data_IF_515693489044
#
_entry.id   IF_515693489044
#
_cell.length_a   1.000
_cell.length_b   1.000
_cell.length_c   1.000
_cell.angle_alpha   90.00
_cell.angle_beta   90.00
_cell.angle_gamma   90.00
#
_symmetry.space_group_name_H-M   'P 1'
#
loop_
_entity.id
_entity.type
_entity.pdbx_description
1 polymer ?
#
# COMPACT_ATOMS: atom_id res chain seq x y z
N UNK A 1 0.72 24.99 -7.88
CA UNK A 1 1.64 23.90 -7.88
C UNK A 1 2.78 24.35 -8.52
N UNK A 2 3.69 24.80 -6.70
CA UNK A 2 5.52 24.87 -7.30
C UNK A 2 6.19 23.45 -7.73
N UNK A 3 6.81 24.08 -9.03
CA UNK A 3 7.40 22.75 -9.27
C UNK A 3 8.73 22.17 -7.95
N UNK A 4 9.28 21.41 -7.33
CA UNK A 4 10.28 20.63 -6.70
C UNK A 4 11.37 21.24 -7.88
N UNK A 5 12.35 21.93 -7.76
CA UNK A 5 13.57 22.35 -8.71
C UNK A 5 14.42 21.30 -7.74
N UNK A 6 14.02 20.35 -6.89
CA UNK A 6 15.48 19.89 -6.41
C UNK A 6 15.17 18.30 -6.33
N UNK A 7 16.43 18.15 -5.71
CA UNK A 7 16.61 16.66 -5.36
C UNK A 7 16.30 15.97 -4.33
N UNK A 8 14.94 15.51 -3.87
CA UNK A 8 14.15 15.67 -2.62
C UNK A 8 15.09 14.35 -1.93
N UNK A 9 15.03 14.54 -0.53
CA UNK A 9 15.91 14.16 0.30
C UNK A 9 14.58 12.87 1.00
N UNK A 10 14.64 11.49 1.21
CA UNK A 10 13.95 10.60 1.82
C UNK A 10 14.13 9.87 3.06
N UNK A 11 13.22 9.76 4.03
CA UNK A 11 13.64 9.35 5.30
C UNK A 11 12.58 7.86 4.54
N UNK A 12 13.40 7.09 4.92
CA UNK A 12 12.79 5.39 5.11
C UNK A 12 12.86 4.96 6.43
N UNK A 13 11.63 4.36 6.27
CA UNK A 13 11.00 3.73 8.06
C UNK A 13 10.97 2.35 7.67
N UNK A 14 11.50 1.53 7.87
CA UNK A 14 11.44 0.22 7.76
C UNK A 14 12.16 -0.52 6.43
N UNK A 15 13.14 -1.03 7.45
CA UNK A 15 14.27 -1.70 5.90
C UNK A 15 13.94 -3.47 6.20
N UNK A 16 12.70 -3.95 6.52
CA UNK A 16 12.53 -5.32 6.31
C UNK A 16 12.56 -5.51 4.87
N UNK A 17 12.00 -6.75 4.48
CA UNK A 17 11.91 -7.33 3.09
C UNK A 17 11.46 -6.44 2.32
N UNK A 18 10.13 -5.63 2.26
CA UNK A 18 9.62 -4.64 1.55
C UNK A 18 10.38 -3.67 1.57
N UNK A 19 10.53 -3.12 2.64
CA UNK A 19 11.42 -1.70 2.55
C UNK A 19 12.79 -2.09 1.72
N UNK A 20 13.68 -2.52 1.79
CA UNK A 20 14.58 -2.60 1.22
C UNK A 20 14.63 -2.40 -0.28
N UNK A 21 13.71 -3.13 -0.87
CA UNK A 21 13.19 -2.57 -2.23
C UNK A 21 13.54 -1.01 -2.77
N UNK A 22 12.51 -0.50 -1.42
CA UNK A 22 11.96 0.92 -1.70
C UNK A 22 13.93 1.79 -1.82
N UNK A 23 14.53 1.15 -0.61
CA UNK A 23 16.13 2.04 -0.23
C UNK A 23 16.81 1.04 -1.56
N UNK A 24 16.85 0.26 -2.33
CA UNK A 24 17.09 -0.64 -3.26
C UNK A 24 17.03 0.67 -4.75
N UNK A 25 15.95 0.91 -4.84
CA UNK A 25 15.72 2.13 -6.10
C UNK A 25 16.14 3.37 -5.77
N UNK A 26 15.80 3.72 -4.71
CA UNK A 26 16.34 4.89 -4.00
C UNK A 26 17.90 4.85 -4.78
N UNK A 27 18.83 3.60 -4.10
CA UNK A 27 20.80 3.77 -4.23
C UNK A 27 20.43 3.42 -5.42
N UNK A 28 19.78 3.20 -6.28
CA UNK A 28 19.90 2.81 -7.75
C UNK A 28 19.44 4.22 -8.72
N UNK A 29 18.89 4.86 -7.94
CA UNK A 29 18.22 6.62 -8.50
C UNK A 29 17.01 6.23 -9.25
N UNK A 30 16.32 7.20 -8.04
CA UNK A 30 15.17 7.32 -8.41
C UNK A 30 14.98 9.05 -8.88
N UNK A 31 14.42 9.38 -10.46
CA UNK A 31 14.80 10.74 -10.77
C UNK A 31 14.08 12.27 -9.54
N UNK A 32 14.56 12.63 -9.20
CA UNK A 32 14.33 13.95 -8.01
C UNK A 32 14.08 13.48 -6.87
N UNK A 33 14.30 12.26 -6.28
CA UNK A 33 14.82 12.39 -5.33
C UNK A 33 15.73 11.05 -4.39
N UNK A 34 16.26 11.48 -3.68
CA UNK A 34 17.66 10.67 -2.86
C UNK A 34 16.98 10.27 -1.66
N UNK A 35 17.80 9.27 -1.00
CA UNK A 35 17.65 8.26 0.27
C UNK A 35 18.76 9.16 1.25
N UNK A 36 18.02 9.94 1.81
CA UNK A 36 18.85 11.26 2.72
C UNK A 36 18.93 10.49 4.11
N UNK A 37 18.11 9.46 4.74
CA UNK A 37 18.11 8.48 6.11
C UNK A 37 17.43 7.32 6.03
N UNK A 38 17.51 6.31 6.56
CA UNK A 38 16.97 5.19 7.01
C UNK A 38 16.68 4.78 8.77
N UNK A 39 15.58 3.96 8.86
CA UNK A 39 15.48 3.68 10.38
C UNK A 39 14.68 2.58 10.10
N UNK A 40 15.31 1.28 11.17
CA UNK A 40 14.45 0.27 11.53
C UNK A 40 15.59 -0.37 13.08
N UNK A 41 14.51 -1.11 13.34
CA UNK A 41 14.83 -2.00 14.50
C UNK A 41 15.54 -2.48 15.26
N UNK A 42 16.14 -3.30 14.04
CA UNK A 42 17.74 -3.85 14.41
C UNK A 42 18.44 -2.95 13.68
N UNK A 43 18.95 -2.34 15.18
CA UNK A 43 20.20 -1.72 15.03
C UNK A 43 21.55 -2.28 15.02
N UNK A 44 21.88 -3.00 14.32
CA UNK A 44 23.23 -4.17 13.85
C UNK A 44 23.04 -4.37 12.85
N UNK A 45 21.83 -4.54 12.00
CA UNK A 45 22.09 -4.59 10.37
C UNK A 45 21.62 -3.20 9.71
N UNK A 46 21.22 -1.76 10.79
CA UNK A 46 20.72 -0.49 10.64
C UNK A 46 22.28 0.30 10.64
N UNK A 47 23.40 0.03 11.04
CA UNK A 47 24.50 0.57 11.29
C UNK A 47 25.61 0.11 9.85
N UNK A 48 25.26 -1.13 10.01
CA UNK A 48 26.11 -2.02 8.90
C UNK A 48 25.83 -1.16 7.81
N UNK A 49 24.01 -1.14 7.59
CA UNK A 49 23.96 -0.85 6.26
C UNK A 49 24.53 1.05 5.88
N UNK A 50 24.20 1.57 7.01
CA UNK A 50 24.82 3.31 7.00
C UNK A 50 25.95 3.49 6.43
N UNK A 51 26.73 2.51 7.01
CA UNK A 51 28.38 2.64 6.65
C UNK A 51 28.64 2.84 5.35
N UNK A 52 27.96 1.23 5.12
CA UNK A 52 27.90 0.39 3.62
C UNK A 52 27.73 1.94 2.56
N UNK A 53 26.51 2.48 2.74
CA UNK A 53 26.42 3.15 1.70
C UNK A 53 26.09 4.85 2.08
N UNK A 54 27.23 5.59 2.99
CA UNK A 54 27.05 6.58 3.77
C UNK A 54 26.18 7.56 4.10
N UNK A 55 25.00 6.55 4.48
CA UNK A 55 23.45 7.07 4.89
C UNK A 55 23.32 7.07 5.71
N UNK A 56 22.92 8.10 6.88
CA UNK A 56 22.35 8.36 8.09
C UNK A 56 21.75 7.60 8.48
N UNK A 57 21.54 7.05 10.07
CA UNK A 57 20.74 5.45 10.46
C UNK A 57 20.49 6.24 11.74
N UNK A 58 19.11 5.71 12.26
CA UNK A 58 18.06 6.48 13.11
C UNK A 58 17.55 5.10 14.36
N UNK A 59 17.94 4.69 14.75
CA UNK A 59 17.07 3.33 15.56
C UNK A 59 15.87 3.43 15.92
N UNK A 60 15.72 5.44 16.10
CA UNK A 60 14.34 5.37 16.61
C UNK A 60 13.91 6.46 15.26
N UNK A 61 12.66 5.67 14.57
CA UNK A 61 12.19 6.61 13.75
C UNK A 61 11.90 8.37 13.81
N UNK A 62 11.41 8.45 15.32
CA UNK A 62 11.15 9.63 15.56
C UNK A 62 12.13 10.35 15.17
N UNK A 63 12.61 10.28 15.72
CA UNK A 63 14.47 11.17 15.23
C UNK A 63 14.52 11.37 13.89
N UNK A 64 14.51 10.57 12.80
CA UNK A 64 14.65 10.42 11.66
C UNK A 64 13.51 11.97 11.04
N UNK A 65 12.29 11.38 11.38
CA UNK A 65 10.89 12.68 11.06
C UNK A 65 11.52 14.20 11.68
N UNK A 66 12.76 14.29 12.47
CA UNK A 66 12.99 15.65 12.72
C UNK A 66 13.60 15.86 12.01
N UNK A 67 15.00 15.40 10.92
CA UNK A 67 15.48 15.88 10.28
C UNK A 67 15.50 16.45 9.27
N UNK A 68 16.67 17.83 9.33
CA UNK A 68 15.79 18.86 8.08
C UNK A 68 16.31 18.09 6.29
N UNK A 69 17.23 17.21 6.66
CA UNK A 69 17.78 16.51 5.46
C UNK A 69 16.61 15.21 4.98
N UNK A 70 15.86 15.11 5.51
CA UNK A 70 14.65 14.51 5.51
C UNK A 70 13.48 14.94 4.96
N UNK A 71 13.26 15.52 3.50
CA UNK A 71 11.69 16.06 3.14
C UNK A 71 10.80 15.79 3.17
N UNK A 72 10.76 14.52 2.73
CA UNK A 72 9.62 13.27 2.98
C UNK A 72 9.84 11.80 3.66
N UNK A 73 9.22 11.70 3.66
CA UNK A 73 8.66 10.22 4.99
C UNK A 73 8.29 9.15 4.05
N UNK A 74 8.80 8.01 3.42
CA UNK A 74 8.70 6.38 3.20
C UNK A 74 8.46 5.56 4.50
N UNK A 75 6.85 5.58 4.89
CA UNK A 75 6.83 4.58 5.66
C UNK A 75 6.27 2.70 5.04
N UNK A 76 7.54 2.23 5.63
CA UNK A 76 7.23 0.75 5.48
C UNK A 76 7.20 -0.30 6.35
N UNK A 77 6.69 -0.02 7.06
CA UNK A 77 6.11 -0.51 8.75
C UNK A 77 5.08 -1.83 8.54
N UNK A 78 5.34 -2.87 10.02
CA UNK A 78 3.49 -3.06 9.31
C UNK A 78 2.57 -2.21 10.61
N UNK A 79 1.10 -2.12 9.95
CA UNK A 79 -0.06 -0.89 9.86
C UNK A 79 0.11 -0.19 11.15
N UNK A 80 0.16 -1.32 12.06
CA UNK A 80 -0.10 -0.49 13.67
C UNK A 80 0.85 0.65 13.87
N UNK A 81 1.79 0.37 13.44
CA UNK A 81 2.91 1.70 13.36
C UNK A 81 2.36 3.46 12.15
N UNK A 82 1.82 2.71 10.68
CA UNK A 82 1.39 3.59 10.45
C UNK A 82 0.60 5.25 10.93
N UNK A 83 -0.71 5.03 12.24
CA UNK A 83 -0.83 6.19 12.52
C UNK A 83 0.16 6.96 13.13
N UNK A 84 0.96 6.39 14.04
CA UNK A 84 1.97 7.28 14.63
C UNK A 84 2.99 8.35 13.73
N UNK A 85 3.69 7.21 13.05
CA UNK A 85 4.55 8.10 12.02
C UNK A 85 3.69 9.17 11.66
N UNK A 86 2.35 9.04 10.63
CA UNK A 86 1.63 9.26 9.82
C UNK A 86 1.19 10.63 10.75
N UNK A 87 0.77 10.85 11.93
CA UNK A 87 0.49 11.88 12.88
C UNK A 87 1.80 12.94 13.01
N UNK A 88 3.32 12.11 13.38
CA UNK A 88 4.60 12.63 13.52
C UNK A 88 4.81 13.44 12.28
N UNK A 89 5.34 12.88 10.93
CA UNK A 89 5.58 13.47 9.98
C UNK A 89 4.30 14.87 9.67
N UNK A 90 3.46 14.63 9.45
CA UNK A 90 2.24 15.79 9.07
C UNK A 90 2.88 16.96 10.35
N UNK A 91 2.99 16.67 12.07
CA UNK A 91 3.36 17.50 13.02
C UNK A 91 4.87 18.27 12.34
N UNK A 92 5.90 17.79 11.64
CA UNK A 92 6.64 18.13 11.06
C UNK A 92 6.91 18.62 9.65
N UNK A 93 5.27 19.27 9.41
CA UNK A 93 5.44 19.61 8.02
C UNK A 93 5.74 18.59 6.72
N UNK A 94 6.25 17.23 6.72
CA UNK A 94 6.64 16.29 5.49
C UNK A 94 5.79 15.50 5.29
N UNK A 95 5.32 15.86 3.60
CA UNK A 95 4.82 14.55 2.79
C UNK A 95 5.23 13.26 3.65
N UNK A 96 4.32 12.29 2.80
CA UNK A 96 4.80 10.78 3.16
C UNK A 96 3.97 9.94 2.30
N UNK A 97 4.89 9.02 2.21
CA UNK A 97 4.12 7.69 1.43
C UNK A 97 4.06 6.59 2.43
N UNK A 98 3.02 6.00 2.27
CA UNK A 98 3.04 4.82 3.45
C UNK A 98 2.56 3.87 2.77
N UNK A 99 2.84 2.59 3.11
CA UNK A 99 2.62 1.08 2.94
C UNK A 99 1.29 1.14 3.06
N UNK A 100 0.69 -0.20 2.40
CA UNK A 100 -0.71 -0.51 2.62
C UNK A 100 -0.88 -1.70 3.56
N UNK A 101 -1.91 -1.85 4.24
CA UNK A 101 -2.90 -0.82 4.20
C UNK A 101 -2.76 0.61 4.70
N UNK A 102 -2.80 1.88 4.69
CA UNK A 102 -2.55 2.80 5.16
C UNK A 102 -2.74 2.47 6.77
N UNK A 103 -4.00 2.12 7.56
CA UNK A 103 -4.41 1.92 9.22
C UNK A 103 -5.09 0.92 9.22
N UNK A 104 -4.79 0.43 10.48
CA UNK A 104 -5.99 -0.91 11.05
C UNK A 104 -7.36 -0.79 10.92
N UNK A 105 -7.65 0.69 11.19
CA UNK A 105 -9.17 0.95 11.30
C UNK A 105 -9.94 1.98 10.60
N UNK A 106 -10.54 2.10 10.07
CA UNK A 106 -11.59 3.54 9.41
C UNK A 106 -11.34 5.10 10.31
N UNK A 107 -11.68 4.46 11.64
CA UNK A 107 -11.47 5.77 12.42
C UNK A 107 -9.74 6.14 12.39
N UNK A 108 -8.81 5.40 12.77
CA UNK A 108 -7.46 6.06 12.43
C UNK A 108 -7.40 6.38 11.16
N UNK A 109 -7.52 5.37 10.06
CA UNK A 109 -7.54 6.15 8.46
C UNK A 109 -8.05 7.87 8.28
N UNK A 110 -9.34 8.05 8.56
CA UNK A 110 -9.65 9.12 8.78
C UNK A 110 -8.94 10.49 9.56
N UNK A 111 -8.01 9.91 10.94
CA UNK A 111 -7.27 11.06 11.59
C UNK A 111 -6.29 11.01 10.89
N UNK A 112 -5.25 10.27 10.19
CA UNK A 112 -4.38 10.26 9.57
C UNK A 112 -4.53 11.63 8.41
N UNK A 113 -5.79 10.69 7.23
CA UNK A 113 -6.03 12.01 6.32
C UNK A 113 -6.40 13.61 7.02
N UNK A 114 -6.95 13.56 8.08
CA UNK A 114 -7.63 14.75 8.51
C UNK A 114 -5.99 15.64 9.05
N UNK A 115 -5.10 14.80 9.45
CA UNK A 115 -3.98 15.43 9.86
C UNK A 115 -3.42 15.85 8.90
N UNK A 116 -2.80 15.12 8.04
CA UNK A 116 -2.17 16.04 7.16
C UNK A 116 -2.51 17.00 5.99
N UNK A 117 -3.87 16.63 6.19
CA UNK A 117 -5.10 18.05 5.62
C UNK A 117 -4.69 19.35 6.29
N UNK A 118 -4.53 19.30 7.58
CA UNK A 118 -4.50 20.20 8.39
C UNK A 118 -3.30 20.77 8.53
N UNK A 119 -2.02 19.95 8.29
CA UNK A 119 -0.62 20.19 8.12
C UNK A 119 -0.38 20.83 6.72
N UNK A 120 -1.22 20.89 5.73
CA UNK A 120 -1.29 20.93 4.61
C UNK A 120 0.18 20.13 3.68
N UNK A 121 0.05 18.80 3.86
CA UNK A 121 0.92 18.20 3.92
C UNK A 121 0.83 17.06 2.97
N UNK A 122 1.03 16.45 1.60
CA UNK A 122 0.90 15.08 0.72
C UNK A 122 0.95 13.93 1.77
N UNK A 123 -0.71 13.40 1.74
CA UNK A 123 -0.48 11.59 2.14
C UNK A 123 -0.72 10.78 0.75
N UNK A 124 0.34 9.92 0.83
CA UNK A 124 -0.43 8.53 -0.55
C UNK A 124 -0.49 7.44 0.83
N UNK A 125 -0.84 6.43 0.07
CA UNK A 125 -1.03 5.38 -0.06
C UNK A 125 -0.33 4.57 -0.98
N UNK A 126 0.96 3.47 -0.82
CA UNK A 126 1.09 3.07 -1.58
C UNK A 126 0.55 1.38 -2.24
N UNK A 127 -0.65 2.34 -3.30
CA UNK A 127 -1.04 1.18 -4.03
C UNK A 127 -0.70 1.10 -5.50
N UNK A 128 0.33 0.32 -5.51
CA UNK A 128 1.42 -0.33 -6.43
C UNK A 128 0.78 -0.75 -7.49
N UNK A 129 -0.06 -1.04 -7.61
CA UNK A 129 -1.10 -1.58 -8.77
C UNK A 129 -1.38 -0.63 -10.16
N UNK A 130 -1.52 0.79 -9.23
CA UNK A 130 -2.18 1.73 -9.87
C UNK A 130 -0.95 2.13 -11.23
N UNK A 131 0.40 1.44 -10.50
CA UNK A 131 0.92 1.93 -11.45
C UNK A 131 1.93 0.94 -12.45
N UNK A 132 1.49 0.05 -12.53
CA UNK A 132 1.88 -1.49 -13.34
C UNK A 132 1.14 -1.15 -14.69
N UNK A 133 2.16 -0.91 -15.77
CA UNK A 133 1.49 -0.82 -17.03
C UNK A 133 0.45 -1.81 -17.91
N UNK A 134 0.28 -2.70 -17.54
CA UNK A 134 -0.66 -3.53 -17.84
C UNK A 134 -2.07 -3.33 -17.29
N UNK A 135 -2.03 -3.01 -16.02
CA UNK A 135 -3.53 -2.28 -15.97
C UNK A 135 -3.60 -0.47 -16.04
N UNK A 136 -2.42 0.32 -16.16
CA UNK A 136 -2.91 1.92 -16.90
C UNK A 136 -3.41 1.48 -17.87
N UNK A 137 -3.02 0.27 -19.24
CA UNK A 137 -3.37 -0.03 -20.01
C UNK A 137 -4.58 -0.16 -20.26
N UNK A 138 -5.21 -1.64 -19.28
CA UNK A 138 -6.41 -2.06 -19.07
C UNK A 138 -7.34 -1.16 -19.18
N UNK A 139 -7.34 0.26 -17.90
CA UNK A 139 -7.98 1.32 -17.84
C UNK A 139 -7.74 1.90 -19.34
N UNK A 140 -6.94 2.32 -19.87
CA UNK A 140 -7.04 2.96 -20.64
C UNK A 140 -7.59 2.81 -22.14
N UNK A 141 -8.45 1.24 -22.04
CA UNK A 141 -9.03 0.31 -23.30
C UNK A 141 -10.28 0.13 -22.90
N UNK A 142 -10.49 0.26 -21.40
CA UNK A 142 -12.01 0.27 -21.01
C UNK A 142 -12.84 0.78 -21.95
N UNK A 143 -12.79 1.89 -22.15
CA UNK A 143 -13.67 2.82 -23.03
C UNK A 143 -14.50 2.22 -24.20
N UNK A 144 -13.72 1.18 -24.61
CA UNK A 144 -13.59 0.81 -26.66
C UNK A 144 -14.82 -0.88 -26.23
N UNK A 145 -14.58 -0.86 -25.13
CA UNK A 145 -16.06 -2.13 -24.72
C UNK A 145 -17.28 -1.11 -24.49
N UNK A 146 -17.34 -0.59 -24.17
CA UNK A 146 -18.60 0.04 -23.90
C UNK A 146 -18.79 0.23 -22.49
N UNK A 147 -19.87 0.54 -21.87
CA UNK A 147 -19.99 0.49 -20.57
C UNK A 147 -20.23 -0.72 -19.97
N UNK A 148 -19.60 -1.15 -18.75
CA UNK A 148 -19.12 -2.13 -18.02
C UNK A 148 -20.33 -2.72 -17.79
N UNK A 149 -20.52 -4.24 -17.95
CA UNK A 149 -21.34 -4.79 -17.52
C UNK A 149 -21.14 -5.85 -16.39
N UNK A 150 -19.68 -5.84 -16.26
CA UNK A 150 -18.98 -6.94 -14.95
C UNK A 150 -17.79 -6.87 -15.24
N UNK A 151 -17.16 -6.65 -13.53
CA UNK A 151 -15.90 -6.44 -13.28
C UNK A 151 -15.77 -7.63 -12.33
N UNK A 152 -14.37 -8.85 -12.81
CA UNK A 152 -14.06 -10.08 -12.05
C UNK A 152 -12.60 -9.48 -12.03
N UNK A 153 -11.71 -9.65 -10.33
CA UNK A 153 -10.47 -9.49 -9.96
C UNK A 153 -10.35 -11.01 -9.25
N UNK A 154 -9.25 -10.78 -9.46
CA UNK A 154 -8.53 -12.29 -8.43
C UNK A 154 -7.33 -11.96 -8.39
N UNK A 155 -6.71 -12.46 -6.99
CA UNK A 155 -4.73 -12.15 -6.70
C UNK A 155 -5.38 -13.68 -5.76
N UNK A 156 -3.90 -14.35 -6.33
CA UNK A 156 -3.84 -15.65 -5.45
C UNK A 156 -2.47 -15.88 -5.36
N UNK A 157 -1.82 -16.06 -4.03
CA UNK A 157 -0.85 -16.25 -3.72
C UNK A 157 -0.54 -17.29 -2.85
N UNK A 158 1.20 -17.69 -2.84
CA UNK A 158 2.04 -18.80 -2.09
C UNK A 158 1.42 -17.98 -0.31
N UNK A 159 1.50 -19.03 0.19
CA UNK A 159 1.30 -18.58 1.81
C UNK A 159 2.79 -18.03 1.89
N UNK A 160 2.43 -16.95 3.32
CA UNK A 160 4.03 -16.36 3.10
C UNK A 160 4.35 -17.35 4.69
N UNK A 161 5.90 -17.13 4.89
CA UNK A 161 6.85 -17.81 6.17
C UNK A 161 6.46 -16.95 7.31
N UNK A 162 5.73 -16.03 7.52
CA UNK A 162 5.41 -14.92 8.13
C UNK A 162 4.42 -15.05 9.15
N UNK A 163 4.76 -15.44 10.29
CA UNK A 163 3.78 -15.59 11.28
C UNK A 163 2.79 -14.50 11.89
N UNK A 164 3.27 -13.27 11.90
CA UNK A 164 3.00 -11.96 12.35
C UNK A 164 1.50 -11.37 11.20
N UNK A 165 1.40 -12.19 9.90
CA UNK A 165 0.17 -11.78 9.40
C UNK A 165 -1.10 -12.79 9.53
N UNK A 166 -0.67 -13.89 10.44
CA UNK A 166 -1.66 -14.07 11.07
C UNK A 166 -2.22 -13.97 12.50
N UNK A 167 -1.47 -12.57 12.94
CA UNK A 167 -1.70 -11.87 14.40
C UNK A 167 -2.47 -10.63 14.00
N UNK A 168 -4.35 -11.13 13.84
CA UNK A 168 -4.71 -9.55 13.82
C UNK A 168 -4.46 -8.58 14.53
N UNK A 169 -3.83 -8.37 15.82
CA UNK A 169 -3.47 -7.18 16.24
C UNK A 169 -2.22 -6.72 15.37
N UNK A 170 -1.47 -7.18 14.82
CA UNK A 170 0.03 -6.70 13.94
C UNK A 170 -0.49 -6.48 12.28
N UNK A 171 -1.37 -7.08 11.97
CA UNK A 171 -1.71 -7.19 11.08
C UNK A 171 -2.95 -6.28 10.07
N UNK A 172 -3.84 -6.54 11.23
CA UNK A 172 -5.42 -5.96 10.89
C UNK A 172 -6.94 -6.57 10.51
N UNK A 173 -6.12 -8.10 9.96
CA UNK A 173 -7.12 -8.64 9.24
C UNK A 173 -5.96 -9.71 8.18
N UNK A 174 -6.72 -10.64 7.58
CA UNK A 174 -6.21 -11.80 6.95
C UNK A 174 -5.81 -11.23 5.27
N UNK A 175 -6.59 -12.26 4.57
CA UNK A 175 -5.99 -11.94 2.61
C UNK A 175 -6.41 -10.54 2.53
N UNK A 176 -7.97 -10.63 2.39
CA UNK A 176 -9.04 -9.15 1.97
C UNK A 176 -8.04 -8.05 2.93
N UNK A 177 -7.82 -7.91 3.66
CA UNK A 177 -7.13 -6.68 4.51
C UNK A 177 -5.69 -6.61 3.76
N UNK A 178 -4.60 -7.71 3.45
CA UNK A 178 -3.48 -7.38 3.07
C UNK A 178 -3.22 -7.49 1.24
N UNK A 179 -4.08 -8.41 0.64
CA UNK A 179 -4.40 -8.76 -0.75
C UNK A 179 -5.30 -7.95 -1.35
N UNK A 180 -6.40 -8.09 -0.81
CA UNK A 180 -7.63 -7.27 -0.85
C UNK A 180 -8.18 -6.35 -1.31
N UNK A 181 -7.44 -5.47 -0.78
CA UNK A 181 -7.40 -4.15 -0.24
C UNK A 181 -6.63 -3.53 -1.94
N UNK A 182 -6.03 -4.22 -2.59
CA UNK A 182 -5.16 -3.65 -3.93
C UNK A 182 -6.19 -3.83 -4.97
N UNK A 183 -6.74 -5.00 -5.02
CA UNK A 183 -8.13 -5.26 -5.67
C UNK A 183 -9.38 -4.33 -5.94
N UNK A 184 -9.86 -4.36 -4.29
CA UNK A 184 -10.88 -2.69 -4.00
C UNK A 184 -10.14 -1.24 -4.21
N UNK A 185 -8.86 -1.13 -4.12
CA UNK A 185 -8.55 0.11 -4.84
C UNK A 185 -8.57 0.00 -6.33
N UNK A 186 -8.32 -1.13 -7.18
CA UNK A 186 -8.39 -1.43 -8.72
C UNK A 186 -10.10 -0.95 -8.79
N UNK A 187 -10.90 -1.57 -8.14
CA UNK A 187 -11.71 -1.22 -8.77
C UNK A 187 -12.91 0.19 -8.58
N UNK A 188 -12.24 0.73 -7.68
CA UNK A 188 -12.35 2.50 -7.76
C UNK A 188 -11.25 2.99 -8.90
N UNK A 189 -9.99 2.81 -9.28
CA UNK A 189 -9.06 3.10 -10.25
C UNK A 189 -9.64 2.91 -11.50
N UNK A 190 -10.15 1.76 -11.69
CA UNK A 190 -10.70 1.37 -12.98
C UNK A 190 -12.09 2.06 -13.29
N UNK A 191 -12.99 1.88 -12.69
CA UNK A 191 -14.32 2.89 -12.77
C UNK A 191 -14.47 4.05 -12.34
N UNK A 192 -13.79 4.89 -11.30
CA UNK A 192 -14.26 5.86 -10.37
C UNK A 192 -15.16 5.92 -9.75
N UNK A 193 -15.65 4.62 -9.52
CA UNK A 193 -16.39 4.43 -8.31
C UNK A 193 -16.78 3.94 -6.94
N UNK A 194 -17.78 4.24 -6.09
CA UNK A 194 -17.53 3.30 -5.00
C UNK A 194 -18.99 2.30 -4.64
N UNK A 195 -18.18 1.05 -3.94
CA UNK A 195 -18.89 -0.11 -3.83
C UNK A 195 -19.98 0.61 -2.52
N UNK A 196 -21.22 0.20 -2.99
CA UNK A 196 -21.89 0.67 -1.83
C UNK A 196 -23.11 -0.43 -1.30
N UNK A 197 -22.66 -1.71 -1.85
CA UNK A 197 -23.20 -3.43 -1.24
C UNK A 197 -22.08 -4.14 -1.56
N UNK A 198 -21.57 -5.39 -0.45
CA UNK A 198 -20.61 -6.08 -0.42
C UNK A 198 -21.41 -7.45 0.52
N UNK A 199 -21.32 -8.62 -0.49
CA UNK A 199 -21.86 -9.88 -0.12
C UNK A 199 -20.33 -11.02 0.16
N UNK A 200 -20.15 -11.75 0.94
CA UNK A 200 -19.19 -12.98 0.64
C UNK A 200 -18.71 -13.33 1.96
N UNK A 201 -17.98 -14.54 1.21
CA UNK A 201 -17.00 -15.24 2.43
C UNK A 201 -16.53 -15.25 2.65
N UNK A 202 -15.94 -15.44 3.58
CA UNK A 202 -14.18 -15.77 4.52
C UNK A 202 -13.59 -16.47 5.34
N UNK A 203 -12.69 -17.63 4.44
CA UNK A 203 -12.22 -19.15 5.09
C UNK A 203 -10.70 -19.10 5.29
N UNK A 204 -10.93 -19.55 7.04
CA UNK A 204 -9.50 -19.86 7.54
C UNK A 204 -9.49 -21.43 6.80
N UNK A 205 -8.06 -21.51 5.77
CA UNK A 205 -8.07 -22.98 5.60
C UNK A 205 -6.69 -23.13 5.86
N UNK A 206 -5.89 -22.51 6.18
CA UNK A 206 -4.64 -23.17 7.14
C UNK A 206 -4.09 -22.15 7.80
N UNK A 207 -4.80 -20.78 7.53
CA UNK A 207 -4.58 -20.12 9.05
C UNK A 207 -5.30 -20.60 10.53
N UNK A 208 -5.37 -19.45 11.42
CA UNK A 208 -6.04 -19.77 12.81
C UNK A 208 -6.47 -18.92 13.29
N UNK A 209 -6.17 -17.51 12.99
CA UNK A 209 -6.84 -16.43 13.34
C UNK A 209 -6.95 -15.70 12.28
N UNK A 210 -6.86 -15.35 11.29
CA UNK A 210 -7.05 -14.61 10.27
C UNK A 210 -7.60 -15.52 9.25
N UNK A 211 -8.53 -14.69 8.17
CA UNK A 211 -9.02 -15.89 6.62
C UNK A 211 -7.69 -15.54 5.75
N UNK A 212 -7.54 -16.58 5.15
CA UNK A 212 -6.50 -16.70 4.23
C UNK A 212 -7.06 -17.42 2.78
N UNK A 213 -8.36 -16.87 2.56
CA UNK A 213 -9.47 -17.18 1.06
C UNK A 213 -10.51 -16.18 1.69
N UNK A 214 -10.92 -15.55 0.73
CA UNK A 214 -12.35 -14.66 0.97
C UNK A 214 -12.27 -14.27 -0.72
N UNK A 215 -13.66 -14.83 -0.59
CA UNK A 215 -14.52 -14.12 -2.15
C UNK A 215 -15.62 -13.32 -1.91
N UNK A 216 -15.40 -12.00 -2.47
CA UNK A 216 -16.62 -11.08 -1.94
C UNK A 216 -17.05 -10.77 -3.61
N UNK A 217 -18.42 -10.24 -3.34
CA UNK A 217 -19.00 -9.29 -4.56
C UNK A 217 -19.81 -8.09 -4.29
N UNK A 218 -19.43 -7.03 -4.98
CA UNK A 218 -19.71 -5.99 -4.77
C UNK A 218 -20.78 -5.16 -5.56
N UNK A 219 -21.78 -4.12 -5.01
CA UNK A 219 -22.59 -3.79 -6.16
C UNK A 219 -21.86 -2.05 -6.05
N UNK A 220 -21.74 -1.30 -7.56
CA UNK A 220 -21.05 0.00 -7.16
C UNK A 220 -22.44 0.40 -7.65
N UNK A 221 -21.82 1.94 -7.22
CA UNK A 221 -22.99 3.24 -7.04
C UNK A 221 -23.72 3.52 -8.31
N UNK A 222 -23.39 2.65 -9.64
CA UNK A 222 -23.98 2.82 -10.56
C UNK A 222 -24.88 2.07 -11.17
N UNK A 223 -24.58 0.17 -9.93
CA UNK A 223 -25.20 -0.79 -10.20
C UNK A 223 -24.61 -2.02 -10.61
N UNK A 224 -22.94 -1.60 -11.25
CA UNK A 224 -22.23 -2.50 -11.88
C UNK A 224 -21.77 -3.30 -10.88
N UNK A 225 -22.51 -5.10 -10.97
CA UNK A 225 -21.85 -6.19 -10.41
C UNK A 225 -19.91 -6.16 -10.47
N UNK A 226 -19.19 -6.63 -8.97
CA UNK A 226 -17.71 -6.45 -9.02
C UNK A 226 -18.03 -8.36 -8.31
N UNK A 227 -16.90 -8.56 -8.66
CA UNK A 227 -15.89 -9.50 -8.01
C UNK A 227 -15.16 -9.69 -7.77
N UNK A 228 -14.72 -9.93 -6.44
CA UNK A 228 -13.24 -10.29 -5.80
C UNK A 228 -12.80 -11.65 -5.15
N UNK A 229 -12.13 -11.91 -5.47
CA UNK A 229 -10.89 -13.49 -5.28
C UNK A 229 -10.09 -13.50 -4.71
N UNK A 230 -9.58 -13.48 -3.11
CA UNK A 230 -8.23 -13.09 -2.71
C UNK A 230 -7.80 -14.48 -2.00
N UNK A 231 -6.72 -15.13 -1.98
CA UNK A 231 -6.04 -16.37 -1.35
C UNK A 231 -4.50 -16.08 -1.16
N UNK A 232 -4.02 -17.00 0.31
CA UNK A 232 -2.99 -17.35 0.46
C UNK A 232 -3.03 -19.06 0.59
N UNK A 233 -3.59 -19.19 -0.30
CA UNK A 233 -3.49 -21.25 -0.35
C UNK A 233 -3.61 -21.63 -1.66
N UNK A 234 -2.70 -20.80 -2.99
CA UNK A 234 -2.51 -21.20 -3.91
C UNK A 234 -1.15 -22.03 -4.08
N UNK A 235 -0.45 -22.69 -4.85
CA UNK A 235 0.58 -23.30 -4.92
C UNK A 235 1.72 -22.23 -5.71
N UNK A 236 0.73 -21.44 -6.70
CA UNK A 236 1.30 -19.79 -7.35
C UNK A 236 0.83 -18.81 -7.44
N UNK A 237 1.44 -17.97 -7.88
CA UNK A 237 0.52 -16.76 -8.19
C UNK A 237 -0.34 -15.86 -9.23
N UNK A 238 -0.99 -16.04 -8.95
CA UNK A 238 -2.28 -15.22 -9.79
C UNK A 238 -2.23 -13.56 -9.80
N UNK A 239 -2.70 -13.07 -10.62
CA UNK A 239 -3.22 -11.67 -11.07
C UNK A 239 -4.35 -11.62 -12.25
N UNK A 240 -5.44 -11.72 -12.08
CA UNK A 240 -6.29 -11.11 -13.12
C UNK A 240 -7.00 -10.26 -13.31
N UNK A 241 -7.35 -9.29 -14.14
CA UNK A 241 -8.80 -8.51 -14.04
C UNK A 241 -9.21 -8.38 -15.76
N UNK A 242 -10.62 -9.09 -15.05
CA UNK A 242 -11.22 -9.62 -16.22
C UNK A 242 -12.29 -8.27 -16.76
N UNK A 243 -13.02 -7.28 -17.12
CA UNK A 243 -13.55 -6.61 -17.75
C UNK A 243 -14.55 -6.95 -18.68
N UNK A 244 -16.01 -6.90 -18.97
CA UNK A 244 -16.88 -7.14 -19.68
C UNK A 244 -17.72 -5.79 -20.12
N UNK A 245 -18.20 -5.35 -21.02
CA UNK A 245 -18.59 -4.23 -21.71
C UNK A 245 -19.94 -4.81 -22.53
N UNK A 246 -20.56 -4.08 -22.51
CA UNK A 246 -21.41 -4.04 -24.16
C UNK A 246 -20.92 -4.46 -25.68
N UNK A 247 -19.73 -4.04 -25.55
CA UNK A 247 -19.16 -4.15 -26.82
C UNK A 247 -17.88 -5.08 -27.15
N UNK A 248 -17.51 -5.76 -26.18
CA UNK A 248 -16.50 -6.46 -25.71
C UNK A 248 -16.14 -7.14 -24.32
N UNK A 249 -14.67 -7.44 -23.78
CA UNK A 249 -14.25 -8.08 -23.22
C UNK A 249 -12.57 -7.82 -23.43
#
# INVERSE_FOLDING_TARGET
MSRVSGNVGLGVIGMGRHGSRYVKHLLEGVPGCHLAAVSRRDEVSGRAFAERHGVPFFADWRELVTRPEVEAVVAVTPPGLNREICLAAARAGKPMLIEKPLSLTVAEGREMVGAARTAGVALMTAQTLRFTPVLERLRATLPLIGPLEYLCLVMRAERPPHHWLDDPAQAGGGVLLEIGIHLLDLIRYLTGEEAVEAAGEMLQRHTTRVEDLAQVRFRLASGLPCSVEVSRVSGGRVCRAEAVGQAGQ
#
